data_IF_255943917957
#
_entry.id   IF_255943917957
#
_cell.length_a   1.000
_cell.length_b   1.000
_cell.length_c   1.000
_cell.angle_alpha   90.00
_cell.angle_beta   90.00
_cell.angle_gamma   90.00
#
_symmetry.space_group_name_H-M   'P 1'
#
loop_
_entity.id
_entity.type
_entity.pdbx_description
1 polymer ?
#
# COMPACT_ATOMS: atom_id res chain seq x y z
N UNK A 1 -13.50 23.81 -60.62
CA UNK A 1 -14.74 23.48 -59.76
C UNK A 1 -14.47 22.49 -58.65
N UNK A 2 -13.71 21.34 -59.05
CA UNK A 2 -13.94 20.02 -58.53
C UNK A 2 -13.04 20.42 -57.22
N UNK A 3 -11.95 20.84 -57.18
CA UNK A 3 -11.70 20.98 -55.57
C UNK A 3 -12.17 21.32 -54.50
N UNK A 4 -13.60 22.00 -54.97
CA UNK A 4 -13.85 22.79 -53.86
C UNK A 4 -15.27 21.82 -52.92
N UNK A 5 -15.14 20.53 -53.33
CA UNK A 5 -16.51 19.91 -53.06
C UNK A 5 -15.86 18.90 -52.47
N UNK A 6 -14.26 18.61 -52.41
CA UNK A 6 -14.23 17.34 -51.67
C UNK A 6 -13.00 18.06 -50.21
N UNK A 7 -12.88 19.64 -49.80
CA UNK A 7 -12.27 20.14 -49.35
C UNK A 7 -13.47 19.72 -47.69
N UNK A 8 -14.82 20.04 -47.70
CA UNK A 8 -15.79 20.06 -46.83
C UNK A 8 -16.06 18.34 -45.94
N UNK A 9 -16.35 17.61 -46.99
CA UNK A 9 -15.72 16.58 -46.50
C UNK A 9 -14.72 15.53 -45.80
N UNK A 10 -13.44 16.23 -46.29
CA UNK A 10 -12.24 15.87 -46.10
C UNK A 10 -11.92 16.48 -44.33
N UNK A 11 -12.75 17.89 -44.33
CA UNK A 11 -12.23 18.29 -42.97
C UNK A 11 -13.06 17.65 -41.52
N UNK A 12 -14.39 17.35 -42.59
CA UNK A 12 -15.72 16.83 -41.87
C UNK A 12 -15.09 15.31 -41.25
N UNK A 13 -14.58 14.54 -42.10
CA UNK A 13 -13.73 12.92 -41.95
C UNK A 13 -12.39 13.41 -40.95
N UNK A 14 -11.44 14.28 -41.05
CA UNK A 14 -10.34 14.18 -40.53
C UNK A 14 -11.13 14.72 -38.71
N UNK A 15 -12.14 15.76 -38.74
CA UNK A 15 -12.41 16.08 -37.70
C UNK A 15 -12.73 15.07 -36.86
N UNK A 16 -13.73 14.08 -37.45
CA UNK A 16 -14.83 13.22 -36.89
C UNK A 16 -13.77 11.83 -36.54
N UNK A 17 -12.82 11.47 -37.59
CA UNK A 17 -11.83 10.07 -36.96
C UNK A 17 -10.59 10.45 -36.53
N UNK A 18 -10.03 11.92 -36.24
CA UNK A 18 -8.78 12.03 -35.38
C UNK A 18 -8.62 11.60 -34.28
N UNK A 19 -10.32 12.36 -33.37
CA UNK A 19 -10.47 11.49 -32.25
C UNK A 19 -10.53 10.85 -31.75
N UNK A 20 -11.21 9.73 -32.55
CA UNK A 20 -11.34 8.34 -32.67
C UNK A 20 -9.87 7.24 -32.55
N UNK A 21 -9.04 7.66 -33.58
CA UNK A 21 -7.64 7.57 -34.16
C UNK A 21 -6.64 7.61 -32.59
N UNK A 22 -6.73 8.95 -32.01
CA UNK A 22 -5.97 9.04 -31.20
C UNK A 22 -6.58 8.44 -29.93
N UNK A 23 -7.41 8.34 -29.62
CA UNK A 23 -8.19 6.97 -28.56
C UNK A 23 -7.74 5.67 -29.07
N UNK A 24 -7.68 5.76 -30.14
CA UNK A 24 -7.01 3.97 -30.62
C UNK A 24 -5.72 4.28 -30.62
N UNK A 25 -5.28 4.98 -30.72
CA UNK A 25 -3.19 5.30 -30.35
C UNK A 25 -3.29 5.02 -29.02
N UNK A 26 -4.17 5.47 -27.78
CA UNK A 26 -3.87 5.30 -26.58
C UNK A 26 -4.21 4.28 -25.99
N UNK A 27 -5.59 3.30 -26.62
CA UNK A 27 -5.60 1.92 -26.24
C UNK A 27 -5.35 1.04 -25.87
N UNK A 28 -3.90 0.80 -26.75
CA UNK A 28 -2.61 0.09 -26.61
C UNK A 28 -1.76 0.42 -25.51
N UNK A 29 -1.86 1.38 -24.75
CA UNK A 29 -0.61 1.50 -23.73
C UNK A 29 -0.83 0.31 -22.78
N UNK A 30 -0.01 -0.74 -22.80
CA UNK A 30 0.11 -1.88 -22.22
C UNK A 30 0.79 -1.33 -20.52
N UNK A 31 0.10 -1.08 -19.45
CA UNK A 31 0.41 -1.24 -18.10
C UNK A 31 1.05 -2.40 -18.11
N UNK A 32 2.45 -2.59 -18.05
CA UNK A 32 3.59 -3.38 -18.13
C UNK A 32 3.51 -3.40 -16.54
N UNK A 33 2.37 -4.07 -15.77
CA UNK A 33 2.45 -3.52 -14.35
C UNK A 33 3.62 -5.20 -14.27
N UNK A 34 4.65 -4.73 -13.21
CA UNK A 34 5.85 -5.35 -12.51
C UNK A 34 5.30 -5.94 -11.52
N UNK A 35 4.63 -7.44 -11.23
CA UNK A 35 4.53 -7.49 -9.72
C UNK A 35 5.93 -7.95 -8.75
N UNK A 36 5.47 -7.03 -8.06
CA UNK A 36 6.38 -7.19 -6.91
C UNK A 36 6.93 -8.39 -6.21
N UNK A 37 8.64 -8.23 -5.87
CA UNK A 37 9.15 -9.84 -5.55
C UNK A 37 8.76 -10.65 -4.44
N UNK A 38 8.47 -11.49 -3.91
CA UNK A 38 8.28 -12.19 -3.01
C UNK A 38 9.66 -12.22 -2.49
N UNK A 39 9.62 -11.24 -1.27
CA UNK A 39 11.01 -11.52 -0.34
C UNK A 39 10.86 -11.96 0.55
N UNK A 40 10.06 -12.56 1.31
CA UNK A 40 9.82 -13.38 2.32
C UNK A 40 8.49 -14.38 2.11
N UNK A 41 8.86 -15.73 2.04
CA UNK A 41 7.34 -17.12 1.73
C UNK A 41 7.01 -16.94 3.25
N UNK A 42 5.76 -17.21 3.48
CA UNK A 42 5.02 -18.00 4.58
C UNK A 42 5.23 -16.81 6.19
N UNK A 43 4.67 -16.26 5.73
CA UNK A 43 4.20 -15.14 6.66
C UNK A 43 3.42 -15.84 7.66
N UNK A 44 3.44 -16.03 8.93
CA UNK A 44 2.60 -16.42 9.85
C UNK A 44 1.31 -16.16 10.31
N UNK A 45 0.45 -16.70 10.39
CA UNK A 45 -1.18 -15.87 11.07
C UNK A 45 -0.65 -15.21 11.96
N UNK A 46 -1.96 -14.34 12.42
CA UNK A 46 -2.01 -13.40 13.49
C UNK A 46 -2.95 -13.98 14.80
N UNK A 47 -2.48 -14.95 15.24
CA UNK A 47 -3.30 -15.89 15.98
C UNK A 47 -3.28 -15.06 17.49
N UNK A 48 -2.35 -14.69 18.07
CA UNK A 48 -2.08 -13.84 19.19
C UNK A 48 -2.64 -12.34 19.19
N UNK A 49 -3.14 -11.89 17.73
CA UNK A 49 -3.80 -10.48 17.88
C UNK A 49 -5.36 -11.14 18.06
N UNK A 50 -5.77 -9.70 18.30
CA UNK A 50 -7.31 -9.58 18.07
C UNK A 50 -7.60 -8.39 18.10
N UNK A 51 -9.33 -7.99 17.33
CA UNK A 51 -9.87 -6.92 16.82
C UNK A 51 -9.79 -5.75 18.22
N UNK A 52 -10.72 -4.71 18.29
CA UNK A 52 -11.26 -4.20 19.22
C UNK A 52 -12.33 -4.94 19.66
N UNK A 53 -13.03 -5.25 18.38
CA UNK A 53 -14.18 -5.97 19.01
C UNK A 53 -14.14 -7.62 19.21
N UNK A 54 -12.69 -8.15 19.46
CA UNK A 54 -12.58 -9.46 20.03
C UNK A 54 -12.15 -10.20 18.60
N UNK A 55 -12.59 -10.07 17.36
CA UNK A 55 -12.46 -11.26 16.49
C UNK A 55 -11.31 -11.05 15.72
N UNK A 56 -10.78 -12.32 15.64
CA UNK A 56 -9.76 -12.76 14.81
C UNK A 56 -9.47 -12.48 13.20
N UNK A 57 -7.97 -12.44 13.37
CA UNK A 57 -7.67 -11.57 12.17
C UNK A 57 -7.14 -12.99 11.16
N UNK A 58 -7.15 -12.45 9.91
CA UNK A 58 -6.61 -13.76 8.76
C UNK A 58 -5.96 -12.78 7.71
N UNK A 59 -4.33 -13.20 7.65
CA UNK A 59 -4.13 -12.72 6.86
C UNK A 59 -4.07 -13.81 5.07
N UNK A 60 -4.44 -14.87 5.08
CA UNK A 60 -4.81 -15.38 4.33
C UNK A 60 -5.89 -15.18 3.24
N UNK A 61 -5.56 -15.31 2.11
CA UNK A 61 -7.14 -14.76 0.96
C UNK A 61 -6.96 -13.27 0.89
N UNK A 62 -6.29 -12.49 2.28
CA UNK A 62 -6.45 -11.04 1.87
C UNK A 62 -5.00 -10.36 1.13
N UNK A 63 -4.88 -9.27 0.50
CA UNK A 63 -4.09 -8.66 0.18
C UNK A 63 -4.05 -7.55 1.41
N UNK A 64 -2.82 -7.78 2.48
CA UNK A 64 -2.87 -7.00 4.14
C UNK A 64 -1.60 -6.13 3.60
N UNK A 65 -2.06 -4.84 3.88
CA UNK A 65 -1.11 -3.58 4.44
C UNK A 65 -0.87 -4.33 5.32
N UNK A 66 0.09 -4.43 6.16
CA UNK A 66 0.57 -4.34 7.90
C UNK A 66 1.44 -3.22 8.21
N UNK A 67 1.04 -2.53 9.44
CA UNK A 67 1.80 -1.40 10.14
C UNK A 67 2.19 -2.20 12.08
N UNK A 68 3.25 -1.37 12.37
CA UNK A 68 3.48 -1.66 13.75
C UNK A 68 3.06 -0.18 14.56
N UNK A 69 1.74 0.28 15.06
CA UNK A 69 2.00 1.79 15.68
C UNK A 69 2.22 1.90 17.28
N UNK A 70 3.05 0.65 17.39
CA UNK A 70 3.40 1.54 19.22
C UNK A 70 2.94 1.24 20.08
N UNK A 71 3.51 1.74 21.35
CA UNK A 71 2.30 2.15 22.26
C UNK A 71 1.73 3.28 22.36
N UNK A 72 2.17 4.27 21.68
CA UNK A 72 1.74 5.70 21.83
C UNK A 72 1.52 5.77 20.21
N UNK A 73 -0.19 5.35 19.40
CA UNK A 73 -0.16 5.68 18.33
C UNK A 73 -0.72 6.90 17.88
N UNK A 74 -0.84 7.92 18.68
CA UNK A 74 -1.49 9.42 18.62
C UNK A 74 -0.14 10.08 18.52
N UNK A 75 0.81 9.77 18.90
CA UNK A 75 2.10 10.56 18.58
C UNK A 75 2.64 10.40 17.15
N UNK A 76 2.43 8.74 16.81
CA UNK A 76 2.80 9.44 15.03
C UNK A 76 1.16 8.95 14.14
N UNK A 77 0.45 9.83 14.67
CA UNK A 77 -0.96 9.87 13.66
C UNK A 77 -0.92 10.61 12.62
N UNK A 78 0.61 11.36 12.39
CA UNK A 78 0.55 11.42 10.78
C UNK A 78 0.92 9.76 9.69
N UNK A 79 1.36 8.74 10.13
CA UNK A 79 1.73 7.71 9.75
C UNK A 79 -0.03 6.99 9.62
N UNK A 80 -0.57 7.06 10.52
CA UNK A 80 -2.07 6.83 9.80
C UNK A 80 -2.77 7.20 8.78
N UNK A 81 -2.59 8.95 8.72
CA UNK A 81 -3.21 9.89 8.02
C UNK A 81 -2.47 9.60 6.63
N UNK A 82 -1.25 9.32 6.81
CA UNK A 82 -0.30 9.10 5.42
C UNK A 82 -1.05 7.94 4.81
N UNK A 83 -1.22 7.09 5.71
CA UNK A 83 -1.66 5.42 5.45
C UNK A 83 -2.72 5.80 4.41
N UNK A 84 -3.68 6.29 5.84
CA UNK A 84 -5.29 6.38 4.91
C UNK A 84 -5.31 7.03 3.54
N UNK A 85 -4.86 8.31 3.43
CA UNK A 85 -5.36 8.97 2.47
C UNK A 85 -4.64 8.59 1.07
N UNK A 86 -3.43 8.21 1.64
CA UNK A 86 -2.37 7.92 0.30
C UNK A 86 -2.83 6.68 -0.29
N UNK A 87 -3.36 5.89 0.77
CA UNK A 87 -2.98 3.86 0.35
C UNK A 87 -4.97 4.05 0.49
N UNK A 88 -4.97 3.63 1.88
CA UNK A 88 -6.21 3.02 1.99
C UNK A 88 -7.56 3.42 1.38
N UNK A 89 -7.64 5.06 1.10
CA UNK A 89 -8.68 5.63 0.50
C UNK A 89 -9.10 5.48 -0.99
N UNK A 90 -7.90 4.82 -2.15
CA UNK A 90 -8.00 4.23 -3.12
C UNK A 90 -8.15 2.97 -3.30
N UNK A 91 -8.12 1.79 -1.87
CA UNK A 91 -8.77 0.51 -2.53
C UNK A 91 -9.67 -0.02 -1.61
N UNK A 92 -10.36 1.13 -0.73
CA UNK A 92 -12.29 1.47 -0.51
C UNK A 92 -12.75 -0.02 -1.24
N UNK A 93 -12.85 0.00 -2.36
CA UNK A 93 -13.59 -0.73 -3.37
C UNK A 93 -13.53 -2.59 -2.96
N UNK A 94 -12.11 -2.57 -2.69
CA UNK A 94 -11.74 -4.29 -2.74
C UNK A 94 -11.89 -4.77 -1.44
N UNK A 95 -12.81 -5.93 -1.43
CA UNK A 95 -13.42 -6.52 -0.57
C UNK A 95 -12.31 -7.53 0.26
N UNK A 96 -11.18 -7.92 -0.78
CA UNK A 96 -10.17 -8.67 0.07
C UNK A 96 -9.08 -7.66 0.07
N UNK A 97 -9.01 -6.59 0.09
CA UNK A 97 -8.04 -5.87 0.66
C UNK A 97 -8.34 -5.60 2.12
N UNK A 98 -6.95 -5.45 3.02
CA UNK A 98 -6.98 -4.60 4.21
C UNK A 98 -6.09 -4.32 5.40
N UNK A 99 -5.84 -3.40 5.84
CA UNK A 99 -5.07 -2.17 6.56
C UNK A 99 -4.94 -3.25 8.06
N UNK A 100 -3.60 -3.14 8.89
CA UNK A 100 -3.83 -4.11 9.76
C UNK A 100 -2.57 -3.13 10.81
N UNK A 101 -3.33 -2.76 11.98
CA UNK A 101 -2.55 -1.46 12.92
C UNK A 101 -1.97 -2.41 13.93
N UNK A 102 -0.56 -3.00 13.70
CA UNK A 102 -0.39 -3.73 15.18
C UNK A 102 -0.54 -3.07 16.53
N UNK A 103 -1.08 -3.30 17.52
CA UNK A 103 -0.33 -1.97 18.56
C UNK A 103 -1.07 -3.14 19.88
N UNK A 104 -0.18 -2.72 20.81
CA UNK A 104 -0.03 -3.44 22.34
C UNK A 104 -0.96 -2.51 23.09
N UNK A 105 -1.65 -4.06 23.62
CA UNK A 105 -3.13 -4.18 24.64
C UNK A 105 -2.77 -2.23 25.51
N UNK A 106 -1.88 -1.77 25.81
CA UNK A 106 -2.14 -0.46 26.18
C UNK A 106 -2.08 0.25 25.82
N UNK A 107 -1.87 0.44 24.01
CA UNK A 107 -2.16 1.68 23.15
C UNK A 107 -3.49 1.79 23.03
N UNK A 108 -4.54 0.87 24.11
CA UNK A 108 -6.03 0.75 23.77
C UNK A 108 -7.02 2.04 23.65
N UNK A 109 -6.53 2.55 24.93
CA UNK A 109 -7.47 4.25 24.59
C UNK A 109 -7.00 5.15 23.60
N UNK A 110 -5.77 5.00 23.17
CA UNK A 110 -5.13 6.04 22.12
C UNK A 110 -5.88 5.63 20.84
N UNK A 111 -5.53 3.81 20.64
CA UNK A 111 -6.37 3.94 19.45
C UNK A 111 -7.66 4.27 19.35
N UNK A 112 -8.55 4.07 20.55
CA UNK A 112 -9.92 4.94 20.22
C UNK A 112 -10.16 6.43 19.49
N UNK A 113 -9.31 6.85 19.89
CA UNK A 113 -9.37 8.32 19.85
C UNK A 113 -8.74 8.33 18.33
N UNK A 114 -7.12 7.43 18.03
CA UNK A 114 -6.98 7.39 16.37
C UNK A 114 -8.16 7.54 15.46
N UNK A 115 -8.81 5.87 16.64
CA UNK A 115 -10.18 5.33 15.45
C UNK A 115 -10.87 6.36 14.80
N UNK A 116 -11.44 7.41 16.53
CA UNK A 116 -12.27 8.38 15.86
C UNK A 116 -11.94 9.03 14.57
N UNK A 117 -10.30 9.44 15.20
CA UNK A 117 -9.81 10.43 13.85
C UNK A 117 -9.71 10.65 12.60
N UNK A 118 -9.92 9.22 12.61
CA UNK A 118 -9.25 8.62 11.02
C UNK A 118 -11.06 8.63 10.40
N UNK A 119 -12.18 8.13 10.83
CA UNK A 119 -13.36 7.73 10.75
C UNK A 119 -14.68 9.14 10.64
N UNK A 120 -13.70 10.08 10.62
CA UNK A 120 -14.15 11.91 10.55
C UNK A 120 -14.16 12.15 9.12
N UNK A 121 -13.78 11.36 8.13
CA UNK A 121 -13.28 11.64 6.79
C UNK A 121 -13.90 10.21 6.56
N UNK A 122 -13.40 9.56 6.33
CA UNK A 122 -14.34 8.43 5.60
C UNK A 122 -14.30 6.97 6.47
N UNK A 123 -15.33 6.01 6.16
CA UNK A 123 -15.24 4.64 7.45
C UNK A 123 -13.94 3.79 6.98
N UNK A 124 -13.58 3.09 8.11
CA UNK A 124 -12.62 2.58 8.35
C UNK A 124 -13.14 0.98 8.46
N UNK A 125 -13.99 0.37 6.81
CA UNK A 125 -14.45 -0.51 6.85
C UNK A 125 -13.81 -1.69 6.89
N UNK A 126 -12.11 -2.10 6.32
CA UNK A 126 -11.42 -2.26 5.43
C UNK A 126 -10.19 -2.14 6.88
N UNK A 127 -9.90 -1.41 7.69
CA UNK A 127 -8.99 -1.17 8.47
C UNK A 127 -9.02 -1.49 10.12
N UNK A 128 -8.46 -2.17 10.20
CA UNK A 128 -8.32 -3.18 12.17
C UNK A 128 -6.97 -2.60 12.78
N UNK A 129 -7.64 -2.44 13.86
CA UNK A 129 -6.27 -2.50 14.60
C UNK A 129 -6.33 -3.28 15.55
N UNK A 130 -5.47 -4.36 15.85
CA UNK A 130 -4.66 -5.28 16.10
C UNK A 130 -3.55 -5.49 17.84
N UNK A 131 -4.52 -5.96 18.17
CA UNK A 131 -3.66 -5.94 19.46
C UNK A 131 -3.56 -7.25 20.34
N UNK A 132 -2.04 -7.15 20.70
CA UNK A 132 -1.21 -8.18 20.73
C UNK A 132 -0.55 -7.99 22.17
N UNK A 133 0.58 -8.62 22.41
CA UNK A 133 1.64 -8.24 23.44
C UNK A 133 2.74 -7.83 23.48
N UNK A 134 3.21 -7.08 24.03
CA UNK A 134 4.54 -6.37 23.87
C UNK A 134 5.33 -7.63 22.66
N UNK A 135 5.44 -8.80 23.54
CA UNK A 135 6.08 -10.49 23.03
C UNK A 135 6.19 -10.21 21.72
N UNK A 136 4.41 -10.82 21.58
CA UNK A 136 4.09 -11.24 20.41
C UNK A 136 4.09 -9.97 18.78
N UNK A 137 3.77 -9.05 19.22
CA UNK A 137 4.69 -7.46 18.71
C UNK A 137 6.02 -7.55 18.12
N UNK A 138 7.23 -8.22 19.00
CA UNK A 138 8.30 -8.03 18.63
C UNK A 138 8.52 -9.68 17.58
N UNK A 139 8.16 -10.60 18.00
CA UNK A 139 7.81 -12.00 17.46
C UNK A 139 7.56 -11.89 16.21
N UNK A 140 6.26 -11.05 16.12
CA UNK A 140 5.65 -10.81 14.32
C UNK A 140 6.52 -10.28 13.68
N UNK A 141 7.30 -8.71 14.32
CA UNK A 141 8.26 -8.31 13.68
C UNK A 141 9.15 -8.98 12.88
N UNK A 142 9.57 -9.59 13.78
CA UNK A 142 11.05 -10.68 13.33
C UNK A 142 10.63 -11.43 12.18
N UNK A 143 9.41 -11.82 12.10
CA UNK A 143 8.96 -12.67 11.12
C UNK A 143 8.83 -12.04 9.70
N UNK A 144 8.76 -10.71 9.59
CA UNK A 144 9.58 -9.85 8.31
C UNK A 144 11.08 -9.63 7.82
N UNK A 145 11.39 -9.67 6.63
CA UNK A 145 12.53 -9.11 6.17
C UNK A 145 12.22 -6.89 5.99
N UNK A 146 13.12 -6.62 7.00
CA UNK A 146 13.12 -5.15 7.39
C UNK A 146 14.86 -4.79 7.17
N UNK A 147 14.75 -3.43 6.38
CA UNK A 147 15.92 -2.76 6.70
C UNK A 147 16.37 -1.78 8.08
N UNK A 148 15.06 -1.57 9.24
CA UNK A 148 15.32 -1.18 10.23
C UNK A 148 14.97 -1.61 11.43
N UNK A 149 15.83 -1.97 12.86
CA UNK A 149 14.74 -2.33 13.77
C UNK A 149 13.56 -1.66 14.25
N UNK A 150 12.69 -2.51 14.89
CA UNK A 150 11.32 -1.88 15.58
C UNK A 150 11.70 -0.64 16.52
N UNK A 151 11.47 0.03 16.80
CA UNK A 151 10.99 1.21 17.73
C UNK A 151 11.13 0.82 19.65
N UNK A 152 11.64 1.15 20.81
CA UNK A 152 11.29 0.41 21.90
C UNK A 152 10.13 0.78 22.38
N UNK A 153 9.44 1.84 22.00
CA UNK A 153 8.10 1.65 21.81
C UNK A 153 7.08 1.15 20.95
N UNK A 154 7.78 0.09 20.34
CA UNK A 154 6.97 -1.13 19.26
C UNK A 154 6.60 -0.16 18.32
N UNK A 155 7.23 1.20 17.64
CA UNK A 155 6.66 1.34 16.63
C UNK A 155 7.35 1.25 15.41
N UNK A 156 6.79 1.38 14.09
CA UNK A 156 8.02 1.13 12.67
C UNK A 156 7.25 2.51 12.13
N UNK A 157 8.23 2.93 11.33
CA UNK A 157 8.14 4.12 9.86
C UNK A 157 7.38 3.14 9.07
N UNK A 158 8.01 1.95 8.81
CA UNK A 158 8.19 1.06 7.76
C UNK A 158 6.22 0.15 7.50
N UNK A 159 5.49 -0.07 6.48
CA UNK A 159 4.68 -0.75 6.41
C UNK A 159 4.68 -1.83 5.23
N UNK A 160 4.41 -3.08 5.98
CA UNK A 160 4.63 -4.04 4.57
C UNK A 160 2.84 -4.66 4.14
N UNK A 161 3.96 -4.82 2.48
CA UNK A 161 2.58 -5.54 2.00
C UNK A 161 2.33 -7.34 1.84
N UNK A 162 1.62 -8.04 2.10
CA UNK A 162 1.53 -9.26 2.40
C UNK A 162 0.27 -9.50 1.43
N UNK A 163 0.57 -10.87 0.64
CA UNK A 163 -0.06 -11.41 -0.69
C UNK A 163 -1.16 -11.74 0.02
N UNK A 164 -2.23 -12.71 -0.87
CA UNK A 164 -3.37 -13.60 -0.14
C UNK A 164 -3.01 -15.09 0.08
N UNK A 165 -1.37 -15.34 -0.28
CA UNK A 165 -0.84 -16.70 -0.43
C UNK A 165 0.09 -16.25 1.01
N UNK A 166 -0.18 -15.19 1.99
CA UNK A 166 1.01 -14.97 2.68
C UNK A 166 2.08 -14.75 2.61
N UNK A 167 2.85 -14.47 1.74
CA UNK A 167 4.35 -13.70 1.23
C UNK A 167 4.30 -12.09 1.43
N UNK A 168 5.52 -11.88 2.22
CA UNK A 168 5.55 -10.57 2.09
C UNK A 168 6.41 -10.34 0.31
N UNK A 169 5.62 -8.79 0.01
CA UNK A 169 6.06 -8.24 -1.01
C UNK A 169 6.55 -7.04 -0.80
N UNK A 170 8.02 -7.01 -1.79
CA UNK A 170 8.68 -6.35 -1.89
C UNK A 170 9.62 -5.91 -3.44
N UNK A 171 10.99 -5.56 -3.54
CA UNK A 171 11.69 -5.34 -4.28
C UNK A 171 12.78 -5.22 -3.91
N UNK A 172 13.60 -6.95 -4.72
CA UNK A 172 14.90 -7.65 -4.47
C UNK A 172 15.95 -6.14 -5.07
N UNK A 173 15.66 -5.41 -5.78
CA UNK A 173 16.18 -4.64 -6.74
C UNK A 173 15.28 -3.16 -7.01
N UNK A 174 15.38 -2.17 -6.22
CA UNK A 174 14.64 -1.11 -6.25
C UNK A 174 15.55 0.45 -6.68
N UNK A 175 16.96 0.04 -6.97
CA UNK A 175 17.00 1.21 -7.97
C UNK A 175 16.54 1.62 -8.97
N UNK A 176 16.68 2.69 -9.20
CA UNK A 176 16.07 3.79 -11.01
C UNK A 176 16.76 2.97 -11.87
N UNK A 177 15.82 3.43 -12.61
CA UNK A 177 16.61 3.43 -14.55
C UNK A 177 18.33 4.20 -14.38
N UNK A 178 18.35 5.33 -13.80
CA UNK A 178 19.43 5.80 -13.93
C UNK A 178 20.80 5.17 -13.33
N UNK A 179 20.30 4.79 -11.81
CA UNK A 179 21.10 3.81 -11.45
C UNK A 179 21.52 3.15 -11.70
N UNK A 180 20.44 1.98 -12.78
CA UNK A 180 21.26 0.89 -13.05
C UNK A 180 21.80 1.18 -14.59
N UNK A 181 21.39 2.13 -15.20
CA UNK A 181 22.59 2.39 -16.35
C UNK A 181 24.28 3.18 -15.66
N UNK A 182 23.80 3.78 -14.49
CA UNK A 182 25.52 4.11 -13.36
C UNK A 182 26.29 3.06 -13.13
N UNK A 183 25.16 1.57 -12.89
CA UNK A 183 25.83 0.29 -12.31
C UNK A 183 26.00 0.57 -11.08
N UNK A 184 24.76 1.53 -10.38
CA UNK A 184 25.23 1.63 -8.81
C UNK A 184 24.88 0.03 -8.24
N UNK A 185 25.05 0.01 -6.93
CA UNK A 185 24.79 -0.95 -6.26
C UNK A 185 23.73 -1.48 -5.84
N UNK A 186 23.14 -2.63 -6.19
CA UNK A 186 21.68 -3.24 -5.74
C UNK A 186 21.45 -2.88 -4.17
N UNK A 187 20.02 -2.31 -4.10
CA UNK A 187 19.85 -2.78 -2.70
C UNK A 187 18.14 -2.99 -3.29
N UNK A 188 17.58 -3.36 -1.90
CA UNK A 188 16.48 -3.86 -1.97
C UNK A 188 15.26 -2.88 -1.33
N UNK A 189 13.84 -3.09 -1.53
CA UNK A 189 12.84 -2.39 -0.95
C UNK A 189 12.30 -3.78 0.27
N UNK A 190 12.22 -4.03 1.53
CA UNK A 190 11.31 -4.89 2.04
C UNK A 190 9.97 -4.36 2.16
N UNK A 191 10.11 -2.74 2.55
CA UNK A 191 8.86 -2.26 3.19
C UNK A 191 9.06 -0.65 2.62
N UNK A 192 7.49 -0.28 2.84
CA UNK A 192 7.54 1.12 2.77
C UNK A 192 7.47 2.52 3.68
N UNK A 193 8.15 2.98 3.60
CA UNK A 193 8.29 4.22 4.25
C UNK A 193 7.04 5.17 4.47
N UNK A 194 6.62 4.76 5.36
CA UNK A 194 4.70 5.60 5.62
C UNK A 194 4.93 7.41 5.83
N UNK A 195 6.20 7.93 6.08
CA UNK A 195 6.39 9.14 6.28
C UNK A 195 7.06 9.87 5.11
N UNK A 196 7.81 9.08 3.73
CA UNK A 196 7.67 9.18 2.44
C UNK A 196 6.98 9.59 1.56
N UNK A 197 6.46 10.29 1.38
CA UNK A 197 5.31 10.62 0.60
C UNK A 197 5.29 10.16 -0.58
N UNK A 198 6.66 10.30 -1.15
CA UNK A 198 7.10 9.73 -2.68
C UNK A 198 7.16 8.35 -2.36
N UNK A 199 7.43 7.56 -2.02
CA UNK A 199 7.11 6.17 -1.45
C UNK A 199 5.72 5.55 -1.61
N UNK A 200 4.93 6.32 -0.60
CA UNK A 200 3.72 5.63 -0.57
C UNK A 200 2.84 5.81 -2.01
N UNK A 201 2.98 7.08 -2.41
CA UNK A 201 2.28 7.67 -3.97
C UNK A 201 2.61 6.61 -4.94
N UNK A 202 3.91 7.02 -5.19
CA UNK A 202 4.59 6.82 -6.71
C UNK A 202 5.07 5.28 -6.44
N UNK A 203 5.31 4.56 -5.60
CA UNK A 203 5.39 3.10 -5.27
C UNK A 203 4.49 2.12 -4.85
N UNK A 204 3.72 2.40 -3.63
CA UNK A 204 3.13 1.86 -3.05
C UNK A 204 1.84 1.93 -3.41
N UNK A 205 1.19 2.68 -3.94
CA UNK A 205 -0.05 2.96 -4.61
C UNK A 205 -0.16 2.26 -5.91
N UNK A 206 1.12 1.85 -6.57
CA UNK A 206 1.16 1.19 -8.25
C UNK A 206 1.31 -0.66 -7.79
N UNK A 207 2.04 -0.52 -6.28
CA UNK A 207 2.48 -2.03 -6.07
C UNK A 207 1.19 -2.59 -5.11
N UNK A 208 0.20 -1.93 -5.07
CA UNK A 208 -0.83 -2.86 -3.87
C UNK A 208 -1.98 -3.13 -4.98
#
# INVERSE_FOLDING_TARGET
MFMYKIKKPLVLSVLFFLPVLFLLFLYPSKHNYETLDIVKDNIPELYDFKTLDGDSIKLENHLTVLGFFGKAPMEDATLALNLKELVYDKFLGFKRFQVLALVPHSAREQVLILKRELNAYAPLQYWSFAFGTDEAIKETYTNFKNNRPLQSNLASKDVFVIDRERHQRGRLDDRTKSEIEEKAVIYPMYAYNVLEISDLKNKMSDDV
#
